data_IF_257175944093
#
_entry.id   IF_257175944093
#
_cell.length_a   1.000
_cell.length_b   1.000
_cell.length_c   1.000
_cell.angle_alpha   90.00
_cell.angle_beta   90.00
_cell.angle_gamma   90.00
#
_symmetry.space_group_name_H-M   'P 1'
#
loop_
_entity.id
_entity.type
_entity.pdbx_description
1 polymer ?
#
# COMPACT_ATOMS: atom_id res chain seq x y z
N UNK A 1 15.40 -13.46 25.71
CA UNK A 1 14.92 -11.56 25.13
C UNK A 1 13.37 -10.97 24.97
N UNK A 2 13.18 -10.75 24.77
CA UNK A 2 11.37 -10.69 24.27
C UNK A 2 11.32 -10.25 23.02
N UNK A 3 10.87 -10.42 22.01
CA UNK A 3 10.65 -9.47 21.28
C UNK A 3 9.44 -8.36 20.81
N UNK A 4 10.01 -7.57 22.03
CA UNK A 4 8.93 -6.41 22.38
C UNK A 4 9.53 -5.15 22.43
N UNK A 5 9.18 -4.15 21.14
CA UNK A 5 9.95 -2.95 20.98
C UNK A 5 9.58 -2.02 22.45
N UNK A 6 10.79 -1.10 23.32
CA UNK A 6 10.07 -0.82 24.75
C UNK A 6 9.41 0.73 23.97
N UNK A 7 7.78 0.85 24.17
CA UNK A 7 7.79 2.14 23.78
C UNK A 7 8.01 3.40 24.94
N UNK A 8 8.04 2.80 25.81
CA UNK A 8 7.97 3.99 27.26
C UNK A 8 9.68 4.49 27.28
N UNK A 9 10.56 3.72 26.20
CA UNK A 9 11.67 4.49 26.34
C UNK A 9 11.60 6.25 26.23
N UNK A 10 12.50 7.01 26.91
CA UNK A 10 12.70 8.64 26.66
C UNK A 10 13.22 9.21 25.23
N UNK A 11 13.36 8.39 24.79
CA UNK A 11 14.07 8.46 23.31
C UNK A 11 13.28 7.91 22.24
N UNK A 12 11.92 7.32 22.82
CA UNK A 12 11.34 6.82 21.57
C UNK A 12 10.23 7.91 20.61
N UNK A 13 9.78 8.87 21.11
CA UNK A 13 9.33 10.27 20.54
C UNK A 13 10.25 10.85 19.90
N UNK A 14 11.36 11.17 20.27
CA UNK A 14 12.33 12.21 19.67
C UNK A 14 13.02 11.30 18.24
N UNK A 15 12.87 10.17 18.50
CA UNK A 15 13.86 9.26 17.39
C UNK A 15 13.50 9.66 15.99
N UNK A 16 14.63 9.89 14.96
CA UNK A 16 14.41 10.09 13.42
C UNK A 16 13.40 8.37 12.94
N UNK A 17 12.69 8.78 11.50
CA UNK A 17 12.17 8.20 11.14
C UNK A 17 13.28 6.08 11.17
N UNK A 18 14.00 6.67 10.28
CA UNK A 18 15.14 5.32 10.93
C UNK A 18 15.25 4.70 11.97
N UNK A 19 16.00 5.76 12.88
CA UNK A 19 15.85 5.45 14.45
C UNK A 19 14.76 4.67 14.81
N UNK A 20 13.76 4.61 14.80
CA UNK A 20 12.55 4.19 15.25
C UNK A 20 12.24 3.20 14.53
N UNK A 21 12.29 3.16 13.57
CA UNK A 21 12.18 1.43 12.35
C UNK A 21 13.26 0.51 13.52
N UNK A 22 14.57 0.90 13.62
CA UNK A 22 15.31 -0.27 14.06
C UNK A 22 15.04 -0.53 15.42
N UNK A 23 14.25 0.56 16.19
CA UNK A 23 13.65 -0.15 17.85
C UNK A 23 12.38 -0.71 17.32
N UNK A 24 12.10 -0.86 16.12
CA UNK A 24 10.54 -1.84 16.16
C UNK A 24 10.94 -2.86 15.39
N UNK A 25 12.46 -2.85 14.74
CA UNK A 25 12.73 -4.38 13.81
C UNK A 25 12.51 -5.91 14.29
N UNK A 26 12.38 -6.14 15.67
CA UNK A 26 12.16 -7.11 16.53
C UNK A 26 11.05 -7.41 16.57
N UNK A 27 9.87 -6.34 16.72
CA UNK A 27 8.07 -6.82 16.56
C UNK A 27 8.32 -6.92 15.38
N UNK A 28 8.34 -6.16 14.12
CA UNK A 28 8.51 -6.77 12.78
C UNK A 28 8.19 -7.92 12.79
N UNK A 29 10.01 -8.82 13.15
CA UNK A 29 10.25 -9.82 12.45
C UNK A 29 9.46 -10.36 13.33
N UNK A 30 8.77 -10.30 14.42
CA UNK A 30 7.74 -11.46 15.22
C UNK A 30 6.28 -11.21 14.01
N UNK A 31 6.08 -10.13 13.92
CA UNK A 31 4.84 -10.08 13.15
C UNK A 31 4.95 -10.34 11.65
N UNK A 32 5.95 -10.25 11.03
CA UNK A 32 6.24 -11.24 9.86
C UNK A 32 5.97 -12.77 9.99
N UNK A 33 6.62 -13.09 11.18
CA UNK A 33 6.53 -14.75 11.72
C UNK A 33 4.67 -15.05 11.71
N UNK A 34 3.91 -14.03 12.36
CA UNK A 34 2.68 -14.54 12.58
C UNK A 34 2.19 -14.63 11.18
N UNK A 35 2.33 -13.31 10.10
CA UNK A 35 1.78 -12.95 8.95
C UNK A 35 2.09 -14.44 7.98
N UNK A 36 2.94 -14.89 7.78
CA UNK A 36 3.41 -16.32 7.53
C UNK A 36 2.18 -17.53 7.60
N UNK A 37 2.49 -17.04 9.07
CA UNK A 37 1.02 -18.31 9.86
C UNK A 37 0.13 -18.03 9.20
N UNK A 38 -0.53 -16.84 9.11
CA UNK A 38 -1.76 -16.59 8.56
C UNK A 38 -2.02 -16.75 6.96
N UNK A 39 -1.16 -16.19 6.07
CA UNK A 39 -1.17 -16.77 4.68
C UNK A 39 -1.22 -18.22 5.07
N UNK A 40 -0.68 -18.85 5.47
CA UNK A 40 -0.94 -20.37 5.37
C UNK A 40 -2.17 -21.05 6.00
N UNK A 41 -2.97 -20.14 6.82
CA UNK A 41 -4.15 -20.21 6.99
C UNK A 41 -5.53 -20.00 6.72
N UNK A 42 -4.87 -18.68 5.65
CA UNK A 42 -5.70 -18.15 4.49
C UNK A 42 -5.57 -19.31 3.18
N UNK A 43 -4.59 -19.69 2.79
CA UNK A 43 -4.91 -20.71 1.90
C UNK A 43 -5.17 -22.12 1.90
N UNK A 44 -5.49 -22.52 3.17
CA UNK A 44 -5.75 -23.47 3.22
C UNK A 44 -7.27 -23.43 4.00
N UNK A 45 -8.12 -21.91 4.53
CA UNK A 45 -9.50 -21.97 4.00
C UNK A 45 -10.07 -21.64 2.68
N UNK A 46 -9.32 -20.98 1.76
CA UNK A 46 -9.42 -21.03 0.20
C UNK A 46 -9.78 -22.46 -0.16
N UNK A 47 -8.29 -23.58 0.44
CA UNK A 47 -8.35 -24.30 -0.67
C UNK A 47 -9.84 -25.05 -0.03
N UNK A 48 -10.34 -25.26 1.18
CA UNK A 48 -11.50 -25.84 1.70
C UNK A 48 -12.28 -25.36 1.23
N UNK A 49 -12.73 -24.16 1.04
CA UNK A 49 -13.62 -23.02 0.81
C UNK A 49 -14.01 -23.17 -1.17
N UNK A 50 -12.82 -23.49 -1.91
CA UNK A 50 -12.94 -24.27 -3.37
C UNK A 50 -13.27 -25.47 -3.40
N UNK A 51 -12.77 -26.38 -2.31
CA UNK A 51 -13.65 -27.77 -2.57
C UNK A 51 -15.08 -27.86 -2.25
N UNK A 52 -15.91 -27.01 -2.06
CA UNK A 52 -17.26 -27.44 -1.68
C UNK A 52 -17.80 -27.02 -2.78
N UNK A 53 -18.18 -27.65 -3.57
CA UNK A 53 -19.34 -27.99 -5.03
C UNK A 53 -20.70 -26.79 -4.95
N UNK A 54 -20.75 -26.23 -4.23
CA UNK A 54 -21.75 -25.15 -3.47
C UNK A 54 -21.38 -23.98 -3.36
N UNK A 55 -20.27 -23.47 -3.87
CA UNK A 55 -19.81 -22.33 -3.48
C UNK A 55 -19.18 -21.51 -4.76
N UNK A 56 -18.17 -22.65 -5.61
CA UNK A 56 -17.07 -22.54 -6.54
C UNK A 56 -17.65 -23.56 -7.54
N UNK A 57 -17.75 -23.29 -9.00
CA UNK A 57 -18.20 -24.39 -10.39
C UNK A 57 -16.58 -25.37 -10.31
N UNK A 58 -17.25 -26.27 -10.80
CA UNK A 58 -15.89 -27.74 -10.46
C UNK A 58 -14.61 -27.47 -11.36
N UNK A 59 -15.19 -26.10 -12.68
CA UNK A 59 -14.28 -25.34 -13.33
C UNK A 59 -12.86 -24.78 -12.77
N UNK A 60 -12.95 -24.51 -11.29
CA UNK A 60 -12.70 -23.06 -10.72
C UNK A 60 -12.12 -23.89 -9.16
N UNK A 61 -11.88 -25.18 -9.53
CA UNK A 61 -11.59 -25.56 -7.96
C UNK A 61 -9.95 -25.06 -7.55
N UNK A 62 -9.25 -24.70 -8.65
CA UNK A 62 -7.69 -24.23 -8.29
C UNK A 62 -7.42 -23.20 -8.31
N UNK A 63 -8.46 -22.10 -8.29
CA UNK A 63 -8.49 -20.85 -8.82
C UNK A 63 -7.89 -20.20 -7.51
N UNK A 64 -8.58 -21.04 -6.32
CA UNK A 64 -7.68 -20.54 -4.71
C UNK A 64 -6.16 -19.95 -4.84
N UNK A 65 -5.57 -20.71 -5.89
CA UNK A 65 -4.05 -20.33 -5.95
C UNK A 65 -3.68 -18.92 -6.32
N UNK A 66 -4.68 -18.54 -7.37
CA UNK A 66 -4.63 -17.17 -7.56
C UNK A 66 -4.39 -15.86 -7.02
N UNK A 67 -4.89 -16.16 -5.70
CA UNK A 67 -5.21 -15.20 -4.38
C UNK A 67 -4.10 -14.62 -4.20
N UNK A 68 -4.14 -13.16 -4.05
CA UNK A 68 -2.82 -12.30 -3.50
C UNK A 68 -3.08 -11.51 -1.93
N UNK A 69 -2.42 -11.98 -1.42
CA UNK A 69 -2.89 -11.33 0.17
C UNK A 69 -1.77 -10.05 0.23
N UNK A 70 -2.50 -8.84 0.59
CA UNK A 70 -1.91 -7.94 0.58
C UNK A 70 -2.37 -7.22 2.09
N UNK A 71 -1.14 -7.16 3.08
CA UNK A 71 -1.18 -7.24 4.61
C UNK A 71 -0.42 -5.24 4.30
N UNK A 72 -1.32 -4.69 5.58
CA UNK A 72 -0.67 -3.40 5.31
C UNK A 72 -0.28 -3.46 7.36
N UNK A 73 0.33 -3.19 7.47
CA UNK A 73 1.15 -2.54 8.66
C UNK A 73 0.79 -1.21 9.05
N UNK A 74 0.44 -0.72 10.56
CA UNK A 74 -0.08 0.56 11.13
C UNK A 74 1.53 0.91 11.58
N UNK A 75 2.59 1.28 11.00
CA UNK A 75 3.88 1.92 11.38
C UNK A 75 3.57 3.67 11.03
N UNK A 76 4.68 4.18 12.05
CA UNK A 76 4.17 5.05 11.96
C UNK A 76 5.70 5.76 10.87
N UNK A 77 4.86 6.29 9.23
CA UNK A 77 5.35 6.31 8.64
C UNK A 77 5.65 8.36 8.43
N UNK A 78 7.12 8.56 8.08
CA UNK A 78 7.17 10.09 7.59
C UNK A 78 7.03 10.17 5.67
N UNK A 79 5.30 11.08 5.76
CA UNK A 79 4.92 11.42 5.04
C UNK A 79 5.90 12.29 3.91
N UNK A 80 6.52 13.41 4.55
CA UNK A 80 7.57 14.10 4.03
C UNK A 80 9.01 13.44 3.58
N UNK A 81 9.73 12.54 3.58
CA UNK A 81 10.22 11.84 3.26
C UNK A 81 9.60 10.70 2.10
N UNK A 82 8.34 10.39 2.65
CA UNK A 82 8.03 9.80 1.11
C UNK A 82 7.36 10.41 0.04
N UNK A 83 6.91 11.61 -0.03
CA UNK A 83 6.82 12.57 -1.03
C UNK A 83 8.08 13.41 -1.66
N UNK A 84 9.51 13.37 -0.69
CA UNK A 84 10.59 13.77 -0.88
C UNK A 84 11.08 12.80 -2.21
N UNK A 85 10.93 11.08 -2.02
CA UNK A 85 11.22 10.13 -2.86
C UNK A 85 10.50 10.18 -3.85
N UNK A 86 9.13 10.03 -3.83
CA UNK A 86 7.71 10.06 -4.95
C UNK A 86 8.59 11.16 -6.06
N UNK A 87 8.82 12.24 -5.38
CA UNK A 87 9.31 13.63 -6.40
C UNK A 87 10.53 13.10 -6.97
N UNK A 88 11.27 12.52 -6.26
CA UNK A 88 13.18 11.79 -6.93
C UNK A 88 12.30 10.95 -8.09
N UNK A 89 11.33 9.68 -7.93
CA UNK A 89 11.44 8.80 -8.57
C UNK A 89 10.38 9.40 -9.72
N UNK A 90 9.41 10.30 -9.41
CA UNK A 90 9.01 11.09 -11.06
C UNK A 90 9.65 11.26 -12.09
N UNK A 91 9.92 10.84 -12.35
CA UNK A 91 10.50 11.49 -14.37
C UNK A 91 11.37 10.02 -14.41
N UNK A 92 12.24 9.60 -13.59
CA UNK A 92 12.51 7.82 -13.73
C UNK A 92 12.14 6.96 -14.07
N UNK A 93 10.92 6.41 -13.28
CA UNK A 93 9.73 5.72 -13.30
C UNK A 93 8.53 6.17 -14.10
N UNK A 94 7.51 5.28 -13.98
CA UNK A 94 6.12 5.17 -13.95
C UNK A 94 5.46 6.26 -13.25
N UNK A 95 4.84 6.79 -13.51
CA UNK A 95 3.70 7.59 -12.23
C UNK A 95 2.86 6.62 -11.25
N UNK A 96 2.54 5.82 -11.78
CA UNK A 96 2.16 4.91 -11.12
C UNK A 96 2.85 3.92 -10.24
N UNK A 97 4.15 4.06 -10.54
CA UNK A 97 5.41 3.08 -9.30
C UNK A 97 5.90 4.46 -8.52
N UNK A 98 5.44 5.48 -8.85
CA UNK A 98 6.22 7.02 -8.18
C UNK A 98 4.74 7.03 -7.01
N UNK A 99 3.95 7.21 -7.60
CA UNK A 99 2.36 6.87 -6.23
C UNK A 99 2.49 6.05 -5.57
N UNK A 100 3.18 4.67 -6.02
CA UNK A 100 2.48 3.54 -4.94
C UNK A 100 3.71 3.64 -4.29
N UNK A 101 4.64 4.22 -3.88
CA UNK A 101 5.23 4.71 -2.95
C UNK A 101 4.86 5.75 -1.46
N UNK A 102 4.39 6.61 -1.93
CA UNK A 102 2.88 7.18 -1.13
C UNK A 102 2.10 6.63 -0.45
N UNK A 103 2.27 6.05 1.13
CA UNK A 103 1.45 5.76 2.04
C UNK A 103 0.07 5.89 1.96
N UNK A 104 0.06 7.70 1.52
CA UNK A 104 -1.34 8.69 1.68
C UNK A 104 -2.43 7.96 0.44
N UNK A 105 -1.61 7.57 -0.60
CA UNK A 105 -2.44 6.94 -1.85
C UNK A 105 -3.01 5.23 -1.45
N UNK A 106 -4.48 5.15 -1.14
CA UNK A 106 -4.74 3.45 -0.83
C UNK A 106 -4.77 3.33 -2.15
N UNK A 107 -5.51 4.04 -3.63
CA UNK A 107 -5.78 2.89 -4.90
C UNK A 107 -4.75 4.37 -5.30
N UNK A 108 -3.70 3.34 -6.09
CA UNK A 108 -2.80 4.23 -7.11
C UNK A 108 -3.52 4.78 -8.14
N UNK A 109 -4.45 3.39 -9.14
CA UNK A 109 -5.25 3.09 -10.12
C UNK A 109 -6.29 4.74 -10.30
N UNK A 110 -6.98 4.56 -9.41
CA UNK A 110 -7.84 5.80 -8.33
C UNK A 110 -7.60 6.79 -8.67
N UNK A 111 -6.05 7.20 -8.22
CA UNK A 111 -5.76 8.71 -8.39
C UNK A 111 -5.10 9.14 -9.29
N UNK A 112 -4.95 8.13 -10.90
CA UNK A 112 -4.15 8.74 -11.89
C UNK A 112 -5.80 8.65 -12.53
N UNK A 113 -6.62 8.05 -12.52
CA UNK A 113 -8.03 8.72 -12.88
C UNK A 113 -8.40 9.49 -12.40
N UNK A 114 -8.30 10.32 -11.04
CA UNK A 114 -8.63 11.71 -10.82
C UNK A 114 -7.54 12.87 -11.31
N UNK A 115 -6.28 12.51 -11.64
CA UNK A 115 -5.44 13.12 -12.06
C UNK A 115 -6.12 13.78 -13.59
N UNK A 116 -5.63 12.64 -14.19
CA UNK A 116 -6.41 12.89 -15.37
C UNK A 116 -7.81 13.46 -15.72
N UNK A 117 -8.80 13.46 -14.73
CA UNK A 117 -10.39 14.39 -14.83
C UNK A 117 -9.64 15.93 -14.08
N UNK A 118 -8.76 15.93 -13.06
CA UNK A 118 -8.27 17.39 -13.00
C UNK A 118 -7.39 17.83 -14.20
N UNK A 119 -6.23 16.99 -14.60
CA UNK A 119 -6.26 17.81 -16.38
C UNK A 119 -6.75 17.91 -17.35
N UNK A 120 -8.04 17.18 -18.00
CA UNK A 120 -8.77 17.47 -18.78
C UNK A 120 -9.98 18.22 -18.31
N UNK A 121 -10.11 18.72 -17.02
CA UNK A 121 -11.18 19.75 -16.37
C UNK A 121 -10.05 21.07 -16.66
N UNK A 122 -8.91 20.91 -16.13
CA UNK A 122 -8.20 22.39 -16.14
C UNK A 122 -8.25 22.67 -18.11
N UNK A 123 -7.71 21.83 -19.18
CA UNK A 123 -8.00 22.10 -20.08
C UNK A 123 -9.18 22.12 -20.62
N UNK A 124 -10.20 21.89 -20.12
CA UNK A 124 -11.59 22.47 -20.76
C UNK A 124 -11.82 23.64 -20.46
N UNK A 125 -11.33 24.41 -18.90
CA UNK A 125 -11.81 25.53 -18.72
C UNK A 125 -10.52 26.22 -19.46
N UNK A 126 -9.29 26.05 -19.94
CA UNK A 126 -8.93 26.85 -20.74
C UNK A 126 -9.30 26.89 -21.80
N UNK A 127 -10.28 26.00 -22.32
CA UNK A 127 -10.71 26.30 -23.81
C UNK A 127 -11.91 26.85 -23.89
N UNK A 128 -12.55 27.16 -22.38
CA UNK A 128 -13.86 28.03 -22.56
C UNK A 128 -13.40 29.58 -22.19
N UNK A 129 -12.07 29.77 -21.90
CA UNK A 129 -11.36 31.22 -21.92
C UNK A 129 -11.06 31.99 -22.98
N UNK A 130 -11.13 31.09 -24.18
CA UNK A 130 -10.13 31.55 -25.67
C UNK A 130 -11.67 31.75 -26.21
N UNK A 131 -13.01 31.28 -26.35
CA UNK A 131 -14.26 31.78 -26.90
C UNK A 131 -14.49 32.94 -26.28
N UNK A 132 -14.48 33.45 -25.56
CA UNK A 132 -15.25 34.55 -25.00
C UNK A 132 -14.35 36.15 -24.99
N UNK A 133 -13.56 35.79 -25.69
CA UNK A 133 -12.25 37.05 -25.80
C UNK A 133 -12.16 37.23 -27.39
N UNK A 134 -12.65 36.79 -28.54
CA UNK A 134 -12.54 37.04 -29.61
C UNK A 134 -13.95 37.94 -30.31
#
# INVERSE_FOLDING_TARGET
TSMVANISDENFGNSSGTALAYKLQAMANLALSVQRKFQSSLNRRYELFSLLRTNVPENMKDEWRNIEYKFTRNEPKNILEEAQTAAQLMGITSTETALSVLSVVSDVSSELDRIEQEQSNTMSAFDFEVEDNG
#
